data_IF_699419167404
#
_entry.id   IF_699419167404
#
_cell.length_a   1.000
_cell.length_b   1.000
_cell.length_c   1.000
_cell.angle_alpha   90.00
_cell.angle_beta   90.00
_cell.angle_gamma   90.00
#
_symmetry.space_group_name_H-M   'P 1'
#
loop_
_entity.id
_entity.type
_entity.pdbx_description
1 polymer ?
#
# COMPACT_ATOMS: atom_id res chain seq x y z
N UNK A 1 -1.83 8.01 -15.18
CA UNK A 1 -1.74 8.78 -16.78
C UNK A 1 -0.32 7.61 -17.57
N UNK A 2 -0.57 7.92 -18.65
CA UNK A 2 -0.22 7.03 -19.37
C UNK A 2 1.94 7.06 -18.94
N UNK A 3 2.33 8.47 -18.98
CA UNK A 3 3.69 8.48 -17.82
C UNK A 3 4.13 7.49 -16.73
N UNK A 4 3.24 7.16 -16.10
CA UNK A 4 3.14 6.19 -14.73
C UNK A 4 3.56 4.81 -15.25
N UNK A 5 2.58 4.68 -16.33
CA UNK A 5 2.61 3.40 -16.61
C UNK A 5 3.73 2.49 -17.46
N UNK A 6 4.12 3.71 -18.42
CA UNK A 6 5.69 3.79 -18.99
C UNK A 6 6.57 3.57 -18.06
N UNK A 7 6.72 3.76 -17.03
CA UNK A 7 7.65 3.78 -15.69
C UNK A 7 7.59 2.23 -15.37
N UNK A 8 5.98 1.64 -14.77
CA UNK A 8 6.20 0.56 -14.42
C UNK A 8 6.43 -0.70 -15.24
N UNK A 9 6.16 -0.20 -16.69
CA UNK A 9 6.46 -0.82 -17.63
C UNK A 9 8.10 -1.17 -17.82
N UNK A 10 8.75 -0.39 -17.87
CA UNK A 10 10.49 -0.51 -17.57
C UNK A 10 10.95 -0.99 -16.33
N UNK A 11 10.24 -0.39 -15.19
CA UNK A 11 10.76 -1.14 -14.28
C UNK A 11 10.33 -2.51 -13.82
N UNK A 12 9.39 -3.04 -14.53
CA UNK A 12 8.98 -4.80 -14.73
C UNK A 12 10.11 -5.51 -15.49
N UNK A 13 10.48 -4.50 -16.88
CA UNK A 13 11.83 -4.87 -18.02
C UNK A 13 12.77 -4.91 -17.71
N UNK A 14 12.94 -4.41 -16.67
CA UNK A 14 14.34 -4.33 -15.82
C UNK A 14 14.40 -5.46 -14.52
N UNK A 15 13.26 -6.27 -14.32
CA UNK A 15 13.31 -7.00 -13.40
C UNK A 15 12.77 -6.60 -12.03
N UNK A 16 12.48 -5.30 -11.74
CA UNK A 16 11.22 -4.72 -10.47
C UNK A 16 9.82 -5.31 -10.60
N UNK A 17 9.82 -5.71 -9.58
CA UNK A 17 8.45 -6.43 -9.46
C UNK A 17 7.50 -5.85 -8.16
N UNK A 18 6.29 -5.99 -8.77
CA UNK A 18 5.42 -5.05 -7.44
C UNK A 18 4.61 -6.11 -6.31
N UNK A 19 4.56 -5.70 -5.30
CA UNK A 19 3.81 -6.81 -4.27
C UNK A 19 2.58 -6.11 -4.36
N UNK A 20 1.47 -6.83 -4.25
CA UNK A 20 -0.03 -6.26 -3.47
C UNK A 20 0.15 -5.63 -2.51
N UNK A 21 -0.84 -4.13 -1.42
CA UNK A 21 -0.70 -3.44 -0.87
C UNK A 21 -1.41 -4.79 0.38
N UNK A 22 -0.50 -4.72 1.52
CA UNK A 22 -0.83 -5.68 2.82
C UNK A 22 -0.94 -4.68 4.07
N UNK A 23 -1.76 -5.27 4.75
CA UNK A 23 -2.30 -4.59 5.98
C UNK A 23 -1.32 -4.62 7.13
N UNK A 24 -0.60 -5.14 7.36
CA UNK A 24 0.98 -4.40 7.92
C UNK A 24 2.06 -4.60 7.34
N UNK A 25 2.01 -4.70 6.35
CA UNK A 25 3.27 -4.40 5.47
C UNK A 25 3.60 -3.11 4.89
N UNK A 26 2.08 -2.56 3.99
CA UNK A 26 2.05 -1.22 3.34
C UNK A 26 2.27 -0.16 4.58
N UNK A 27 3.14 0.98 3.69
CA UNK A 27 2.53 2.10 4.40
C UNK A 27 1.57 2.75 4.24
N UNK A 28 1.46 4.08 5.09
CA UNK A 28 0.54 5.13 4.10
C UNK A 28 0.65 5.68 2.74
N UNK A 29 2.28 6.25 2.60
CA UNK A 29 2.27 7.20 1.48
C UNK A 29 3.54 6.82 0.52
N UNK A 30 4.47 5.93 1.47
CA UNK A 30 5.72 5.20 1.08
C UNK A 30 5.81 4.03 -0.07
N UNK A 31 6.27 3.69 -0.91
CA UNK A 31 6.55 2.71 -1.29
C UNK A 31 7.69 1.87 -0.67
N UNK A 32 7.42 0.80 -0.16
CA UNK A 32 8.20 -0.38 0.57
C UNK A 32 9.29 -1.06 -0.15
N UNK A 33 10.66 -1.37 -0.37
CA UNK A 33 11.68 -2.86 -0.39
C UNK A 33 10.98 -3.69 0.34
N UNK A 34 10.78 -4.74 -0.56
CA UNK A 34 10.80 -6.32 0.09
C UNK A 34 11.06 -7.30 -0.60
N UNK A 35 12.13 -7.95 -0.37
CA UNK A 35 12.75 -9.41 -1.34
C UNK A 35 12.96 -8.63 -2.35
N UNK A 36 13.28 -7.67 -2.54
CA UNK A 36 13.84 -7.14 -4.57
C UNK A 36 12.57 -6.84 -5.31
N UNK A 37 11.04 -6.35 -4.65
CA UNK A 37 10.12 -5.94 -4.94
C UNK A 37 9.55 -4.76 -3.97
N UNK A 38 8.91 -3.87 -5.08
CA UNK A 38 8.16 -2.39 -4.56
C UNK A 38 6.85 -3.00 -3.90
N UNK A 39 7.09 -2.64 -2.59
CA UNK A 39 5.17 -2.92 -2.19
C UNK A 39 4.32 -2.08 -2.35
N UNK A 40 3.45 -1.34 -2.45
CA UNK A 40 2.56 0.03 -2.74
C UNK A 40 1.89 0.43 -1.89
N UNK A 41 1.79 1.99 -1.13
CA UNK A 41 1.37 2.26 -0.03
C UNK A 41 -0.20 2.47 -0.07
N UNK A 42 -0.73 2.74 1.03
CA UNK A 42 -2.48 2.87 1.07
C UNK A 42 -2.87 3.70 0.09
N UNK A 43 -2.22 4.91 0.32
CA UNK A 43 -2.87 6.13 -0.29
C UNK A 43 -2.58 6.04 -2.17
N UNK A 44 -2.25 4.77 -2.54
CA UNK A 44 -2.13 4.52 -3.97
C UNK A 44 -3.38 3.67 -4.42
N UNK A 45 -4.14 3.07 -3.61
CA UNK A 45 -5.84 2.53 -3.66
C UNK A 45 -6.58 3.71 -3.97
N UNK A 46 -7.31 3.06 -4.86
CA UNK A 46 -8.36 4.05 -5.76
C UNK A 46 -9.34 4.04 -4.51
N UNK A 47 -9.49 5.22 -4.26
CA UNK A 47 -10.49 5.67 -3.07
C UNK A 47 -10.23 5.70 -1.47
N UNK A 48 -8.89 5.65 -1.75
CA UNK A 48 -8.11 5.75 -0.39
C UNK A 48 -7.25 7.06 -0.37
N UNK A 49 -7.73 7.81 0.52
CA UNK A 49 -7.31 9.14 0.45
C UNK A 49 -5.65 9.24 1.53
N UNK A 50 -4.83 10.52 1.93
CA UNK A 50 -3.51 10.16 2.91
C UNK A 50 -4.49 10.25 4.18
N UNK A 51 -5.50 10.57 4.44
CA UNK A 51 -5.72 10.30 6.01
C UNK A 51 -6.13 9.29 6.09
N UNK A 52 -6.99 8.97 5.67
CA UNK A 52 -7.47 7.25 5.37
C UNK A 52 -6.07 6.35 5.87
N UNK A 53 -5.37 6.32 4.36
CA UNK A 53 -4.10 5.25 4.80
C UNK A 53 -3.39 5.89 6.20
N UNK A 54 -3.35 7.01 6.52
CA UNK A 54 -2.88 7.12 7.65
C UNK A 54 -3.55 6.15 9.14
N UNK A 55 -4.98 6.48 8.56
CA UNK A 55 -5.78 5.90 9.87
C UNK A 55 -5.37 4.38 10.21
N UNK A 56 -5.55 3.79 8.63
CA UNK A 56 -4.96 2.39 8.45
C UNK A 56 -3.56 2.29 9.39
N UNK A 57 -2.69 2.69 9.27
CA UNK A 57 -1.18 2.52 9.55
C UNK A 57 -1.28 2.81 11.05
N UNK A 58 -2.10 3.83 11.91
CA UNK A 58 -2.33 3.94 13.14
C UNK A 58 -3.28 3.07 14.00
N UNK A 59 -4.26 2.68 12.99
CA UNK A 59 -4.92 1.55 14.05
C UNK A 59 -4.34 0.15 13.78
N UNK A 60 -3.69 -0.14 13.14
CA UNK A 60 -2.59 -1.67 13.05
C UNK A 60 -2.05 -1.58 14.50
N UNK A 61 -1.38 -0.37 15.15
CA UNK A 61 -0.38 -0.19 16.32
C UNK A 61 -1.31 -0.94 17.18
N UNK A 62 -2.68 -0.90 17.20
CA UNK A 62 -3.85 -0.91 18.25
C UNK A 62 -3.34 -2.55 18.47
N UNK A 63 -3.42 -3.66 17.52
CA UNK A 63 -3.18 -4.84 17.19
C UNK A 63 -4.07 -5.02 16.01
N UNK A 64 -4.17 -6.49 15.72
CA UNK A 64 -4.48 -6.92 13.96
C UNK A 64 -6.14 -6.67 13.89
N UNK A 65 -6.42 -6.47 12.99
CA UNK A 65 -7.55 -6.49 12.40
C UNK A 65 -8.14 -7.58 12.36
N UNK A 66 -9.52 -7.83 12.76
CA UNK A 66 -10.23 -9.51 12.93
C UNK A 66 -11.33 -9.33 12.38
N UNK A 67 -11.73 -8.13 11.66
CA UNK A 67 -12.82 -8.51 10.77
C UNK A 67 -12.31 -7.59 9.39
N UNK A 68 -12.70 -7.23 8.57
CA UNK A 68 -13.40 -6.21 7.52
C UNK A 68 -14.08 -5.01 8.59
N UNK A 69 -15.29 -5.48 9.06
CA UNK A 69 -15.65 -4.32 10.13
C UNK A 69 -15.00 -3.45 11.10
N UNK A 70 -13.89 -4.73 11.50
CA UNK A 70 -13.17 -4.32 12.58
C UNK A 70 -12.37 -3.14 11.54
N UNK A 71 -11.75 -3.34 10.61
CA UNK A 71 -10.66 -2.40 9.95
C UNK A 71 -11.66 -0.95 9.55
N UNK A 72 -12.61 -1.69 8.81
CA UNK A 72 -13.65 0.51 9.00
C UNK A 72 -13.99 1.21 10.04
N UNK A 73 -13.89 0.44 10.97
CA UNK A 73 -14.27 1.31 12.41
C UNK A 73 -13.04 2.17 13.01
N UNK A 74 -11.91 1.37 13.08
CA UNK A 74 -10.52 1.63 13.38
C UNK A 74 -9.95 2.45 12.77
N UNK A 75 -10.16 2.34 11.46
CA UNK A 75 -9.26 3.53 10.30
C UNK A 75 -9.73 4.83 9.92
#
# INVERSE_FOLDING_TARGET
TATQLEIVLEAMARGIFFRPVDLYKSLDQVFQIEDGALRPPFASLQGVGVSAASGIVQAREDGEFISIEDLRQRS
#
